data_IF_049977861962
#
_entry.id   IF_049977861962
#
_cell.length_a   1.000
_cell.length_b   1.000
_cell.length_c   1.000
_cell.angle_alpha   90.00
_cell.angle_beta   90.00
_cell.angle_gamma   90.00
#
_symmetry.space_group_name_H-M   'P 1'
#
loop_
_entity.id
_entity.type
_entity.pdbx_description
1 polymer ?
#
# COMPACT_ATOMS: atom_id res chain seq x y z
N UNK A 1 12.15 -0.05 -3.21
CA UNK A 1 11.22 1.15 -2.63
C UNK A 1 10.60 0.67 -1.37
N UNK A 2 10.97 1.53 -0.32
CA UNK A 2 10.32 1.02 1.06
C UNK A 2 9.27 1.71 1.56
N UNK A 3 7.88 0.40 1.87
CA UNK A 3 6.58 0.13 2.40
C UNK A 3 6.45 0.30 3.98
N UNK A 4 5.66 0.49 4.48
CA UNK A 4 5.11 -0.12 6.04
C UNK A 4 5.09 -1.07 5.93
N UNK A 5 5.18 -2.34 6.63
CA UNK A 5 5.15 -3.69 6.77
C UNK A 5 3.77 -3.96 7.37
N UNK A 6 2.76 -2.69 7.90
CA UNK A 6 1.12 -2.34 7.64
C UNK A 6 0.32 -2.43 6.46
N UNK A 7 1.31 -2.12 5.35
CA UNK A 7 0.65 -2.11 4.32
C UNK A 7 0.77 -2.59 3.12
N UNK A 8 1.36 -4.07 3.56
CA UNK A 8 1.50 -5.56 2.91
C UNK A 8 0.58 -5.82 3.45
N UNK A 9 -0.16 -7.01 2.51
CA UNK A 9 -1.38 -7.64 1.87
C UNK A 9 -1.11 -9.19 2.19
N UNK A 10 -1.01 -10.01 3.18
CA UNK A 10 -0.45 -11.35 2.85
C UNK A 10 -1.91 -12.06 2.85
N UNK A 11 -2.35 -12.92 1.98
CA UNK A 11 -3.68 -14.05 1.68
C UNK A 11 -3.15 -15.02 1.01
N UNK A 12 -4.05 -15.71 0.53
CA UNK A 12 -3.82 -17.52 0.61
C UNK A 12 -3.47 -16.95 -1.17
N UNK A 13 -3.25 -15.94 -1.85
CA UNK A 13 -3.18 -15.90 -2.97
C UNK A 13 -1.83 -15.04 -3.30
N UNK A 14 -0.95 -14.94 -2.53
CA UNK A 14 0.68 -14.80 -1.84
C UNK A 14 0.49 -13.03 -1.19
N UNK A 15 1.40 -12.26 -1.13
CA UNK A 15 1.87 -11.30 -1.37
C UNK A 15 1.52 -9.74 -1.96
N UNK A 16 1.19 -9.28 -1.26
CA UNK A 16 0.49 -8.06 -2.42
C UNK A 16 0.26 -6.67 -1.74
N UNK A 17 0.26 -5.46 -2.14
CA UNK A 17 0.33 -4.05 -1.55
C UNK A 17 -1.25 -3.86 -2.05
N UNK A 18 -2.11 -2.71 -1.74
CA UNK A 18 -2.78 -1.98 -2.17
C UNK A 18 -2.41 -0.34 -2.93
N UNK A 19 -2.86 -0.59 -3.83
CA UNK A 19 -1.98 0.70 -4.39
C UNK A 19 -3.22 2.06 -5.43
N UNK A 20 -3.11 2.81 -4.85
CA UNK A 20 -4.34 3.91 -5.44
C UNK A 20 -3.97 4.63 -6.32
N UNK A 21 -4.83 4.41 -8.11
CA UNK A 21 -4.69 4.91 -9.06
C UNK A 21 -4.85 5.65 -9.22
N UNK A 22 -5.09 6.28 -10.96
CA UNK A 22 -5.90 7.68 -11.18
C UNK A 22 -7.07 7.90 -11.10
N UNK A 23 -8.03 8.85 -10.39
CA UNK A 23 -9.01 8.74 -10.30
C UNK A 23 -9.77 8.23 -8.92
N UNK A 24 -8.49 8.31 -7.67
CA UNK A 24 -8.92 7.73 -6.45
C UNK A 24 -9.14 6.19 -6.48
N UNK A 25 -8.88 5.21 -7.72
CA UNK A 25 -9.54 3.73 -7.76
C UNK A 25 -7.86 3.28 -6.98
N UNK A 26 -8.54 1.67 -6.17
CA UNK A 26 -7.64 1.27 -5.74
C UNK A 26 -7.56 -0.04 -6.12
N UNK A 27 -6.39 -0.83 -6.26
CA UNK A 27 -5.40 -2.01 -7.25
C UNK A 27 -5.08 -2.26 -6.43
N UNK A 28 -5.06 -4.04 -6.37
CA UNK A 28 -4.07 -4.48 -5.97
C UNK A 28 -2.55 -5.28 -6.76
N UNK A 29 -1.61 -4.49 -5.87
CA UNK A 29 -0.65 -5.36 -6.99
C UNK A 29 -0.01 -6.35 -6.40
N UNK A 30 0.48 -7.26 -7.26
CA UNK A 30 1.46 -8.30 -6.53
C UNK A 30 2.70 -8.14 -6.55
N UNK A 31 3.59 -8.17 -5.34
CA UNK A 31 4.67 -7.61 -4.93
C UNK A 31 5.35 -8.73 -4.55
N UNK A 32 6.53 -8.45 -4.81
CA UNK A 32 8.12 -9.03 -4.65
C UNK A 32 9.04 -8.47 -3.29
N UNK A 33 8.32 -9.05 -2.22
CA UNK A 33 8.98 -8.66 -0.89
C UNK A 33 10.25 -8.82 -1.17
N UNK A 34 11.68 -7.61 -0.85
CA UNK A 34 13.00 -8.14 -0.24
C UNK A 34 12.82 -8.17 1.14
N UNK A 35 13.81 -7.19 1.43
CA UNK A 35 14.35 -7.07 3.01
C UNK A 35 13.59 -6.44 3.89
N UNK A 36 13.16 -7.30 4.67
CA UNK A 36 12.53 -6.67 6.40
C UNK A 36 13.32 -5.89 7.10
N UNK A 37 12.57 -4.99 7.54
CA UNK A 37 13.49 -4.00 8.70
C UNK A 37 12.27 -3.88 9.80
N UNK A 38 11.83 -4.84 10.34
CA UNK A 38 10.71 -4.94 11.19
C UNK A 38 9.82 -3.60 11.21
N UNK A 39 9.87 -2.67 11.09
CA UNK A 39 8.67 -1.55 10.84
C UNK A 39 8.17 -1.52 8.74
N UNK A 40 8.71 -1.76 8.19
CA UNK A 40 9.06 -1.81 7.07
C UNK A 40 9.89 -2.87 5.92
N UNK A 41 8.97 -3.22 5.20
CA UNK A 41 9.87 -4.03 4.29
C UNK A 41 9.88 -3.30 2.94
N UNK A 42 11.23 -3.47 2.08
CA UNK A 42 11.73 -3.15 0.63
C UNK A 42 11.46 -3.80 -0.17
N UNK A 43 10.24 -3.47 -1.32
CA UNK A 43 9.87 -4.17 -2.29
C UNK A 43 10.99 -4.32 -3.29
N UNK A 44 11.15 -5.79 -3.69
CA UNK A 44 12.27 -6.19 -5.00
C UNK A 44 11.29 -5.64 -6.13
N UNK A 45 10.09 -6.40 -6.69
CA UNK A 45 9.74 -6.12 -7.79
C UNK A 45 8.02 -5.75 -7.48
N UNK A 46 7.69 -5.59 -8.66
CA UNK A 46 6.26 -5.64 -8.55
C UNK A 46 5.20 -4.22 -8.57
N UNK A 47 6.11 -2.99 -8.18
CA UNK A 47 5.87 -1.90 -8.35
C UNK A 47 6.85 -0.55 -9.18
N UNK A 48 6.41 0.66 -9.76
CA UNK A 48 7.05 1.17 -10.70
C UNK A 48 8.07 2.18 -9.68
N UNK A 49 7.22 2.62 -8.17
CA UNK A 49 7.93 3.85 -7.12
C UNK A 49 7.19 4.79 -7.15
N UNK A 50 5.82 5.47 -8.09
CA UNK A 50 5.67 6.41 -8.53
C UNK A 50 4.01 6.16 -7.84
N UNK A 51 3.55 4.88 -7.79
CA UNK A 51 2.51 4.48 -7.11
C UNK A 51 2.14 4.87 -5.89
N UNK A 52 0.86 5.43 -5.41
CA UNK A 52 0.22 5.98 -4.07
C UNK A 52 0.08 4.38 -3.39
N UNK A 53 0.74 3.98 -2.14
CA UNK A 53 0.45 2.85 -1.23
C UNK A 53 -0.71 3.02 -0.30
N UNK A 54 -1.63 2.60 0.11
CA UNK A 54 -2.24 2.08 1.40
C UNK A 54 -1.53 2.18 2.45
N UNK A 55 -1.59 2.67 3.52
CA UNK A 55 -0.38 1.94 4.43
C UNK A 55 -1.15 1.26 5.24
N UNK A 56 -2.52 1.38 5.43
CA UNK A 56 -3.51 0.43 6.18
C UNK A 56 -4.41 0.08 5.42
N UNK A 57 -4.19 -1.00 5.26
CA UNK A 57 -5.38 -1.99 4.31
C UNK A 57 -6.66 -2.15 5.17
N UNK A 58 -7.86 -1.53 5.22
CA UNK A 58 -9.17 -2.33 5.99
C UNK A 58 -9.20 -3.49 5.27
N UNK A 59 -9.87 -4.69 6.04
CA UNK A 59 -10.67 -5.63 5.36
C UNK A 59 -11.93 -5.47 3.93
N UNK A 60 -12.14 -4.23 4.34
CA UNK A 60 -13.16 -3.64 3.65
C UNK A 60 -13.04 -3.33 1.90
N UNK A 61 -11.68 -2.91 1.57
CA UNK A 61 -10.95 -2.98 0.58
C UNK A 61 -11.41 -3.92 -0.71
N UNK A 62 -11.58 -3.22 -1.46
CA UNK A 62 -11.88 -4.50 -2.70
C UNK A 62 -11.47 -3.67 -4.01
N UNK A 63 -10.93 -4.69 -5.27
CA UNK A 63 -10.35 -3.92 -6.54
C UNK A 63 -11.76 -3.42 -6.86
N UNK A 64 -11.01 -1.85 -7.64
CA UNK A 64 -11.72 -0.73 -8.46
C UNK A 64 -12.38 -0.28 -7.04
N UNK A 65 -12.41 -0.24 -5.91
CA UNK A 65 -12.87 0.54 -4.94
C UNK A 65 -12.30 1.98 -4.83
N UNK A 66 -12.97 3.07 -5.54
CA UNK A 66 -12.67 4.23 -5.00
C UNK A 66 -12.86 4.54 -3.85
N UNK A 67 -11.41 4.90 -3.37
CA UNK A 67 -10.45 5.11 -2.15
C UNK A 67 -10.62 6.73 -1.44
N UNK A 68 -10.98 7.18 -0.74
CA UNK A 68 -10.29 8.86 -0.76
C UNK A 68 -8.96 8.71 0.19
N UNK A 69 -8.00 9.38 0.06
CA UNK A 69 -6.88 9.15 0.79
C UNK A 69 -6.88 9.95 1.88
N UNK A 70 -7.04 9.37 2.77
CA UNK A 70 -7.04 10.21 4.14
C UNK A 70 -5.35 10.41 4.42
N UNK A 71 -5.15 12.15 3.55
CA UNK A 71 -3.72 12.43 3.86
C UNK A 71 -3.76 12.43 5.32
N UNK A 72 -2.39 11.68 6.23
CA UNK A 72 -2.51 11.89 7.77
C UNK A 72 -2.87 13.32 8.30
N UNK A 73 -3.65 13.75 9.08
CA UNK A 73 -3.61 14.96 9.77
C UNK A 73 -2.22 15.36 9.80
N UNK A 74 -2.06 16.62 8.95
CA UNK A 74 -0.77 17.58 9.23
C UNK A 74 -0.96 17.93 10.27
N UNK A 75 0.32 17.33 11.31
CA UNK A 75 -0.19 18.11 12.70
C UNK A 75 -0.02 19.64 12.74
N UNK A 76 -1.31 20.04 13.26
CA UNK A 76 -1.51 21.52 12.92
C UNK A 76 -0.41 22.17 14.27
N UNK A 77 0.94 22.40 14.18
CA UNK A 77 1.65 22.81 14.84
C UNK A 77 1.00 24.67 15.07
N UNK A 78 0.89 24.92 15.86
CA UNK A 78 0.53 26.17 16.29
C UNK A 78 -0.53 26.78 17.27
#
# INVERSE_FOLDING_TARGET
>A
MRVPATAVIFNAQGTRVATVGAGNTLHFQTVVLGRDFGTSIDIQSGLEGNETIVKQPTVSLQEGQVVTPVDPPKPSGG
#
